data_IF_805297868733
#
_entry.id   IF_805297868733
#
_cell.length_a   1.000
_cell.length_b   1.000
_cell.length_c   1.000
_cell.angle_alpha   90.00
_cell.angle_beta   90.00
_cell.angle_gamma   90.00
#
_symmetry.space_group_name_H-M   'P 1'
#
loop_
_entity.id
_entity.type
_entity.pdbx_description
1 polymer ?
#
# COMPACT_ATOMS: atom_id res chain seq x y z
N UNK A 1 -2.74 -1.06 -23.89
CA UNK A 1 -3.67 -2.98 -23.84
C UNK A 1 -2.88 -3.98 -22.72
N UNK A 2 -2.22 -4.00 -21.66
CA UNK A 2 -2.23 -4.90 -20.67
C UNK A 2 -3.22 -4.88 -19.54
N UNK A 3 -3.47 -3.44 -19.09
CA UNK A 3 -5.04 -3.16 -18.46
C UNK A 3 -6.21 -4.16 -18.65
N UNK A 4 -6.45 -3.99 -19.37
CA UNK A 4 -7.60 -4.83 -20.21
C UNK A 4 -7.42 -6.61 -19.86
N UNK A 5 -6.19 -6.90 -19.67
CA UNK A 5 -6.11 -8.25 -19.79
C UNK A 5 -5.87 -8.86 -18.46
N UNK A 6 -5.30 -8.06 -17.52
CA UNK A 6 -5.25 -8.04 -16.08
C UNK A 6 -6.75 -7.96 -15.48
N UNK A 7 -7.44 -6.46 -15.73
CA UNK A 7 -8.45 -6.94 -15.35
C UNK A 7 -9.78 -7.98 -15.73
N UNK A 8 -9.54 -8.60 -17.59
CA UNK A 8 -10.04 -9.96 -17.36
C UNK A 8 -9.67 -11.05 -16.33
N UNK A 9 -8.33 -10.83 -15.97
CA UNK A 9 -8.08 -11.84 -15.13
C UNK A 9 -8.36 -11.76 -14.14
N UNK A 10 -8.47 -10.16 -13.36
CA UNK A 10 -9.24 -10.21 -12.21
C UNK A 10 -10.48 -10.97 -11.70
N UNK A 11 -11.16 -10.31 -12.83
CA UNK A 11 -12.78 -10.44 -13.01
C UNK A 11 -13.41 -12.13 -12.89
N UNK A 12 -12.36 -12.93 -13.92
CA UNK A 12 -12.57 -14.12 -14.18
C UNK A 12 -12.23 -15.13 -12.69
N UNK A 13 -11.02 -14.32 -12.02
CA UNK A 13 -11.03 -14.90 -10.40
C UNK A 13 -11.98 -15.06 -9.27
N UNK A 14 -12.45 -13.45 -9.49
CA UNK A 14 -13.43 -13.20 -8.61
C UNK A 14 -14.81 -13.99 -8.94
N UNK A 15 -15.02 -14.50 -10.02
CA UNK A 15 -16.22 -15.00 -10.86
C UNK A 15 -15.99 -16.18 -10.44
N UNK A 16 -15.05 -17.20 -10.76
CA UNK A 16 -14.40 -18.67 -10.11
C UNK A 16 -14.52 -18.98 -8.66
N UNK A 17 -13.98 -17.86 -7.99
CA UNK A 17 -14.01 -18.52 -6.49
C UNK A 17 -15.34 -17.87 -5.89
N UNK A 18 -16.52 -17.12 -6.50
CA UNK A 18 -17.36 -16.43 -5.78
C UNK A 18 -17.11 -15.25 -4.77
N UNK A 19 -16.41 -14.74 -4.84
CA UNK A 19 -15.71 -13.46 -4.50
C UNK A 19 -16.52 -11.90 -4.45
N UNK A 20 -16.25 -11.15 -3.87
CA UNK A 20 -17.63 -9.90 -4.38
C UNK A 20 -16.68 -8.81 -4.13
N UNK A 21 -16.57 -7.30 -5.36
CA UNK A 21 -16.07 -6.85 -5.47
C UNK A 21 -16.79 -5.75 -4.72
N UNK A 22 -15.76 -4.69 -4.29
CA UNK A 22 -16.56 -3.44 -3.63
C UNK A 22 -16.41 -1.96 -4.67
N UNK A 23 -17.39 -1.76 -5.24
CA UNK A 23 -17.68 -1.09 -6.03
C UNK A 23 -17.45 0.59 -5.86
N UNK A 24 -17.23 0.94 -4.17
CA UNK A 24 -17.00 2.13 -3.57
C UNK A 24 -15.82 2.43 -3.23
N UNK A 25 -14.79 1.57 -3.32
CA UNK A 25 -13.12 1.68 -3.02
C UNK A 25 -12.55 2.04 -4.05
N UNK A 26 -13.04 2.35 -5.06
CA UNK A 26 -11.95 2.64 -6.60
C UNK A 26 -11.04 2.04 -6.52
N UNK A 27 -10.28 1.83 -7.68
CA UNK A 27 -9.10 1.19 -8.22
C UNK A 27 -7.63 0.83 -6.80
N UNK A 28 -7.85 1.53 -5.93
CA UNK A 28 -6.73 1.73 -4.82
C UNK A 28 -7.03 0.84 -3.69
N UNK A 29 -8.55 0.17 -3.43
CA UNK A 29 -9.12 -0.46 -2.40
C UNK A 29 -8.64 -1.95 -2.38
N UNK A 30 -9.84 -3.05 -2.13
CA UNK A 30 -9.28 -4.23 -1.91
C UNK A 30 -10.05 -4.92 -3.07
N UNK A 31 -9.29 -5.65 -3.53
CA UNK A 31 -9.54 -6.03 -4.53
C UNK A 31 -10.70 -6.99 -4.62
N UNK A 32 -10.90 -8.02 -3.98
CA UNK A 32 -12.06 -8.65 -3.82
C UNK A 32 -12.37 -8.95 -2.52
N UNK A 33 -13.59 -9.71 -1.66
CA UNK A 33 -13.76 -10.00 -0.62
C UNK A 33 -14.77 -11.28 -0.60
N UNK A 34 -14.04 -12.27 0.46
CA UNK A 34 -14.94 -13.59 0.46
C UNK A 34 -15.88 -13.09 1.76
N UNK A 35 -16.88 -13.38 1.50
CA UNK A 35 -17.99 -13.38 2.89
C UNK A 35 -18.06 -15.14 2.92
N UNK A 36 -17.61 -15.32 4.56
CA UNK A 36 -17.61 -16.55 5.13
C UNK A 36 -17.79 -16.80 6.35
N UNK A 37 -18.58 -17.31 7.24
CA UNK A 37 -19.00 -17.69 8.37
C UNK A 37 -19.84 -15.86 9.03
N UNK A 38 -20.26 -15.40 8.11
CA UNK A 38 -20.46 -13.92 8.68
C UNK A 38 -19.14 -12.96 8.41
N UNK A 39 -18.07 -13.32 8.44
CA UNK A 39 -16.86 -12.72 8.43
C UNK A 39 -17.06 -12.09 6.62
N UNK A 40 -15.73 -10.73 6.42
CA UNK A 40 -15.66 -10.14 5.05
C UNK A 40 -14.47 -10.54 5.23
N UNK A 41 -13.82 -10.95 4.61
CA UNK A 41 -12.39 -11.24 4.69
C UNK A 41 -11.84 -10.66 3.06
N UNK A 42 -10.79 -9.85 2.94
CA UNK A 42 -9.99 -8.86 2.03
C UNK A 42 -9.29 -10.03 1.66
N UNK A 43 -9.21 -9.89 0.18
CA UNK A 43 -8.63 -10.64 -0.97
C UNK A 43 -7.71 -9.41 -1.63
N UNK A 44 -6.48 -9.69 -1.76
CA UNK A 44 -5.35 -9.66 -2.94
C UNK A 44 -5.47 -10.27 -4.05
N UNK A 45 -5.59 -9.76 -5.29
CA UNK A 45 -5.82 -10.80 -6.20
C UNK A 45 -4.83 -10.46 -7.13
N UNK A 46 -3.97 -11.53 -7.99
CA UNK A 46 -2.82 -11.55 -8.50
C UNK A 46 -2.58 -12.08 -9.55
N UNK A 47 -2.31 -12.39 -10.66
CA UNK A 47 -1.48 -13.16 -12.04
C UNK A 47 -0.33 -13.40 -12.19
N UNK A 48 0.20 -14.18 -12.74
CA UNK A 48 1.52 -13.74 -13.64
C UNK A 48 1.53 -15.40 -14.61
N UNK A 49 2.12 -15.21 -15.89
CA UNK A 49 2.52 -15.96 -16.67
C UNK A 49 4.07 -16.62 -16.35
N UNK A 50 4.57 -15.76 -16.28
CA UNK A 50 6.28 -16.04 -16.10
C UNK A 50 7.00 -16.40 -14.86
N UNK A 51 5.69 -16.65 -13.64
CA UNK A 51 6.18 -17.19 -12.20
C UNK A 51 6.39 -16.68 -11.57
N UNK A 52 7.00 -15.08 -12.04
CA UNK A 52 6.85 -13.98 -10.64
C UNK A 52 6.02 -13.33 -10.80
N UNK A 53 5.51 -12.98 -9.75
CA UNK A 53 4.60 -11.72 -9.21
C UNK A 53 4.86 -10.14 -9.27
N UNK A 54 4.52 -9.66 -10.13
CA UNK A 54 4.69 -8.23 -9.84
C UNK A 54 3.85 -7.57 -8.36
N UNK A 55 4.04 -6.54 -7.70
CA UNK A 55 2.91 -6.19 -6.72
C UNK A 55 2.54 -4.82 -7.07
N UNK A 56 3.50 -4.01 -6.64
CA UNK A 56 3.28 -2.50 -6.86
C UNK A 56 4.61 -1.70 -7.13
N UNK A 57 4.14 -0.74 -8.15
CA UNK A 57 5.14 -0.07 -8.52
C UNK A 57 6.35 0.68 -7.44
N UNK A 58 5.43 1.20 -6.30
CA UNK A 58 6.61 2.08 -5.32
C UNK A 58 6.19 1.27 -4.15
N UNK A 59 6.49 0.28 -3.47
CA UNK A 59 6.23 -0.39 -2.26
C UNK A 59 7.11 0.35 -1.44
N UNK A 60 5.68 0.71 -0.25
CA UNK A 60 5.97 1.38 1.08
C UNK A 60 5.24 1.02 2.66
N UNK A 61 5.46 2.25 3.72
CA UNK A 61 4.78 1.49 4.77
C UNK A 61 3.26 1.36 4.52
N UNK A 62 2.33 2.08 3.36
CA UNK A 62 0.95 1.95 3.69
C UNK A 62 0.92 0.57 2.88
N UNK A 63 1.36 0.26 1.76
CA UNK A 63 1.25 -1.14 1.53
C UNK A 63 1.68 -2.10 2.30
N UNK A 64 2.70 -2.25 3.31
CA UNK A 64 2.84 -3.12 4.69
C UNK A 64 1.55 -3.19 5.15
N UNK A 65 0.92 -1.96 5.62
CA UNK A 65 -0.54 -2.01 6.56
C UNK A 65 -1.40 -2.40 5.27
N UNK A 66 -1.45 -2.29 4.36
CA UNK A 66 -2.85 -2.45 3.56
C UNK A 66 -2.84 -4.56 3.61
N UNK A 67 -1.46 -4.89 3.29
CA UNK A 67 -1.37 -6.39 2.96
C UNK A 67 -0.69 -7.66 3.94
N UNK A 68 -0.71 -6.82 5.50
CA UNK A 68 -0.39 -7.58 7.02
C UNK A 68 -1.31 -8.75 6.66
N UNK A 69 -2.67 -8.18 6.89
CA UNK A 69 -3.84 -9.04 7.17
C UNK A 69 -4.76 -9.67 6.13
N UNK A 70 -4.20 -10.02 4.68
CA UNK A 70 -4.86 -9.53 3.63
C UNK A 70 -4.95 -11.57 3.33
N UNK A 71 -5.46 -11.38 2.37
CA UNK A 71 -5.34 -13.33 1.73
C UNK A 71 -5.14 -12.94 0.82
N UNK A 72 -4.18 -13.81 -0.27
CA UNK A 72 -4.14 -13.45 -1.35
C UNK A 72 -4.38 -14.62 -2.29
N UNK A 73 -5.05 -14.34 -3.20
CA UNK A 73 -5.24 -15.27 -4.72
C UNK A 73 -4.33 -14.84 -5.91
N UNK A 74 -3.46 -15.53 -6.26
CA UNK A 74 -2.12 -15.57 -7.19
C UNK A 74 -2.84 -16.87 -8.26
N UNK A 75 -3.37 -16.53 -9.49
CA UNK A 75 -3.62 -17.07 -10.59
C UNK A 75 -2.37 -17.33 -11.19
N UNK A 76 -1.93 -18.40 -12.01
CA UNK A 76 -0.61 -19.05 -12.73
C UNK A 76 -1.34 -19.31 -14.12
N UNK A 77 -0.54 -18.50 -15.13
CA UNK A 77 -1.23 -18.67 -16.30
C UNK A 77 -0.23 -19.65 -17.47
N UNK A 78 -0.55 -20.36 -17.94
CA UNK A 78 0.23 -21.11 -18.91
C UNK A 78 -0.30 -20.48 -20.43
N UNK A 79 0.88 -20.31 -21.22
CA UNK A 79 -0.42 -20.16 -23.12
C UNK A 79 -1.05 -19.90 -23.20
N UNK A 80 -1.23 -18.56 -22.09
CA UNK A 80 -2.51 -17.72 -22.18
C UNK A 80 -4.01 -18.09 -21.50
N UNK A 81 -3.71 -19.49 -21.39
CA UNK A 81 -4.79 -20.28 -20.17
C UNK A 81 -4.46 -19.97 -18.87
N UNK A 82 -5.45 -20.37 -17.82
CA UNK A 82 -5.15 -20.65 -16.70
C UNK A 82 -4.97 -21.89 -16.22
N UNK A 83 -3.35 -22.04 -15.28
CA UNK A 83 -2.92 -23.38 -15.24
C UNK A 83 -4.25 -23.77 -13.88
N UNK A 84 -3.51 -23.03 -12.51
CA UNK A 84 -4.12 -23.10 -11.35
C UNK A 84 -3.80 -21.58 -10.63
N UNK A 85 -4.70 -22.25 -9.91
CA UNK A 85 -4.18 -21.24 -8.57
C UNK A 85 -3.69 -21.14 -7.04
N UNK A 86 -3.06 -20.27 -6.42
CA UNK A 86 -2.42 -20.64 -5.26
C UNK A 86 -3.22 -19.39 -4.19
N UNK A 87 -3.32 -20.34 -2.93
CA UNK A 87 -3.99 -19.28 -2.26
C UNK A 87 -2.84 -19.11 -0.87
N UNK A 88 -2.53 -17.74 -0.45
CA UNK A 88 -1.42 -17.27 0.27
C UNK A 88 -2.42 -16.45 1.32
N UNK A 89 -2.63 -17.18 3.00
CA UNK A 89 -2.53 -16.61 3.84
C UNK A 89 -2.15 -15.74 4.19
N UNK A 90 -2.52 -15.00 5.24
CA UNK A 90 -1.51 -13.52 5.86
C UNK A 90 -0.70 -14.24 6.41
N UNK A 91 -0.81 -15.18 7.38
CA UNK A 91 0.24 -15.91 7.81
C UNK A 91 1.62 -16.28 6.89
N UNK A 92 1.38 -16.68 5.74
CA UNK A 92 1.92 -17.18 4.38
C UNK A 92 2.65 -16.43 3.94
N UNK A 93 2.14 -15.17 3.88
CA UNK A 93 2.34 -14.20 3.16
C UNK A 93 3.15 -13.01 4.23
N UNK A 94 3.44 -13.05 5.21
CA UNK A 94 3.54 -12.18 6.29
C UNK A 94 5.69 -12.35 6.27
N UNK A 95 6.10 -13.63 5.86
CA UNK A 95 7.61 -13.56 5.78
C UNK A 95 8.38 -12.97 4.57
N UNK A 96 7.51 -12.72 3.03
CA UNK A 96 7.99 -12.05 1.98
C UNK A 96 7.30 -10.48 2.41
N UNK A 97 6.52 -10.39 3.21
CA UNK A 97 6.15 -8.60 3.28
C UNK A 97 7.04 -8.24 4.55
N UNK A 98 7.67 -9.02 5.70
CA UNK A 98 8.59 -8.77 6.40
C UNK A 98 9.93 -8.50 5.66
N UNK A 99 10.09 -9.54 5.20
CA UNK A 99 11.50 -9.42 3.90
C UNK A 99 11.26 -7.90 3.31
N UNK A 100 10.85 -7.41 2.70
CA UNK A 100 10.19 -5.95 2.50
C UNK A 100 10.59 -4.49 3.06
N UNK A 101 9.29 -4.61 4.43
CA UNK A 101 9.62 -4.11 5.50
C UNK A 101 11.06 -3.54 5.66
N UNK A 102 12.02 -5.02 6.51
CA UNK A 102 13.03 -4.76 6.48
C UNK A 102 13.98 -4.05 5.45
N UNK A 103 13.95 -4.26 4.70
CA UNK A 103 14.91 -3.43 3.47
C UNK A 103 14.43 -2.19 3.51
N UNK A 104 13.25 -1.73 3.62
CA UNK A 104 12.57 -0.39 3.62
C UNK A 104 12.90 -0.01 5.02
N UNK A 105 13.20 -0.52 5.81
CA UNK A 105 13.36 -0.04 7.41
C UNK A 105 14.51 1.35 7.62
N UNK A 106 15.10 0.89 7.47
CA UNK A 106 16.49 1.94 7.66
C UNK A 106 16.06 3.22 6.82
N UNK A 107 15.30 3.35 5.70
CA UNK A 107 15.45 4.57 5.09
C UNK A 107 14.13 5.49 6.07
N UNK A 108 13.83 4.93 6.53
CA UNK A 108 12.47 5.67 7.32
C UNK A 108 13.26 5.84 8.23
N UNK A 109 13.66 5.00 9.16
CA UNK A 109 14.17 5.28 10.21
C UNK A 109 15.52 6.66 9.92
N UNK A 110 15.83 6.89 9.22
CA UNK A 110 17.06 7.89 8.53
C UNK A 110 15.56 9.80 8.54
N UNK A 111 14.68 9.00 7.70
CA UNK A 111 13.65 9.92 7.34
C UNK A 111 13.20 10.31 8.73
N UNK A 112 12.86 9.98 10.06
CA UNK A 112 12.89 10.32 11.37
C UNK A 112 13.67 11.20 12.42
N UNK A 113 14.95 10.74 11.74
CA UNK A 113 16.10 11.10 12.21
C UNK A 113 16.36 12.90 11.59
N UNK A 114 16.28 12.61 10.39
CA UNK A 114 16.17 14.04 9.63
C UNK A 114 15.14 14.94 10.01
N UNK A 115 13.84 14.52 10.61
CA UNK A 115 12.96 15.76 10.80
C UNK A 115 12.59 15.87 11.71
N UNK A 116 13.24 15.20 12.95
CA UNK A 116 14.11 15.81 14.31
C UNK A 116 14.52 16.76 14.62
N UNK A 117 15.57 17.02 13.20
CA UNK A 117 16.90 17.63 13.38
C UNK A 117 16.62 18.61 12.67
N UNK A 118 15.54 19.19 11.93
CA UNK A 118 15.13 20.27 10.91
C UNK A 118 14.83 21.36 12.23
N UNK A 119 15.06 22.09 12.22
CA UNK A 119 15.12 23.68 13.35
C UNK A 119 14.81 24.82 12.57
N UNK A 120 14.12 25.53 13.77
CA UNK A 120 13.26 27.23 13.23
C UNK A 120 14.53 28.14 12.41
N UNK A 121 15.98 27.54 12.35
CA UNK A 121 16.97 28.38 11.60
C UNK A 121 16.28 27.73 10.25
N UNK A 122 16.31 26.92 9.99
CA UNK A 122 16.20 26.22 8.40
C UNK A 122 15.05 26.38 8.18
N UNK A 123 13.80 26.62 9.20
CA UNK A 123 12.59 27.39 8.59
C UNK A 123 12.63 28.58 7.66
N UNK A 124 13.87 29.77 8.39
CA UNK A 124 13.46 30.68 8.69
C UNK A 124 14.79 31.25 6.80
N UNK A 125 15.51 30.26 6.42
CA UNK A 125 16.10 29.79 5.65
C UNK A 125 15.60 30.00 4.06
N UNK A 126 14.63 28.78 4.28
CA UNK A 126 13.29 28.57 3.28
C UNK A 126 12.33 29.26 2.98
N UNK A 127 11.67 30.46 4.03
CA UNK A 127 10.45 30.60 3.91
C UNK A 127 10.66 32.66 4.55
N UNK A 128 12.30 32.73 5.03
CA UNK A 128 12.43 34.05 5.81
C UNK A 128 12.02 34.10 6.78
N UNK A 129 12.58 34.81 8.22
CA UNK A 129 11.52 35.04 9.20
C UNK A 129 10.70 35.53 9.33
N UNK A 130 9.56 35.16 9.79
CA UNK A 130 7.85 36.04 10.41
C UNK A 130 7.58 35.55 11.70
N UNK A 131 6.88 36.43 11.76
CA UNK A 131 6.20 36.53 13.27
C UNK A 131 4.51 35.54 12.90
N UNK A 132 4.28 35.65 11.78
CA UNK A 132 3.16 35.07 11.45
C UNK A 132 3.64 34.49 9.64
N UNK A 133 2.62 33.12 9.66
CA UNK A 133 2.99 32.75 7.98
C UNK A 133 1.68 32.63 8.22
N UNK A 134 1.22 32.42 6.71
CA UNK A 134 -0.15 32.49 5.94
C UNK A 134 -0.10 31.45 5.21
N UNK A 135 -1.68 30.84 4.67
CA UNK A 135 -2.19 29.40 4.21
C UNK A 135 -0.90 29.53 2.85
N UNK A 136 -0.83 30.59 2.04
CA UNK A 136 0.31 31.01 0.82
C UNK A 136 1.64 29.92 1.05
N UNK A 137 2.18 30.63 2.42
CA UNK A 137 3.44 30.23 3.04
C UNK A 137 3.24 28.24 2.79
N UNK A 138 2.82 28.03 3.90
CA UNK A 138 2.17 26.66 4.06
C UNK A 138 2.01 25.76 2.65
N UNK A 139 1.15 26.16 1.99
CA UNK A 139 0.94 25.56 0.55
C UNK A 139 2.36 25.85 -0.10
N UNK A 140 3.28 26.56 -0.35
CA UNK A 140 4.39 26.53 -1.48
C UNK A 140 5.43 25.96 -0.57
N UNK A 141 5.39 25.56 0.54
CA UNK A 141 6.08 24.44 1.52
C UNK A 141 6.11 22.74 1.59
N UNK A 142 4.49 22.65 1.61
CA UNK A 142 3.58 21.69 1.69
C UNK A 142 3.00 21.28 0.40
N UNK A 143 2.53 21.48 -0.33
CA UNK A 143 2.30 21.68 -1.21
C UNK A 143 0.67 20.89 -1.41
N UNK A 144 0.47 20.10 -1.75
CA UNK A 144 -1.16 19.39 -1.47
C UNK A 144 -1.15 17.94 -0.87
N UNK A 145 -0.10 17.91 -0.02
CA UNK A 145 -0.14 16.95 0.66
C UNK A 145 -1.20 16.89 1.95
N UNK A 146 -1.38 18.07 2.50
CA UNK A 146 -2.58 18.40 3.24
C UNK A 146 -3.78 18.52 2.18
N UNK A 147 -4.88 18.00 2.66
CA UNK A 147 -6.28 18.26 2.45
C UNK A 147 -6.29 20.17 2.95
N UNK A 148 -7.59 20.76 2.26
CA UNK A 148 -7.88 22.02 2.74
C UNK A 148 -8.05 22.03 4.59
N UNK A 149 -8.87 21.30 4.56
CA UNK A 149 -9.14 21.53 5.82
C UNK A 149 -8.00 21.11 6.80
N UNK A 150 -7.49 20.08 7.03
CA UNK A 150 -5.76 20.07 7.25
C UNK A 150 -4.95 21.21 6.99
N UNK A 151 -4.60 22.02 6.23
CA UNK A 151 -4.25 23.20 6.46
C UNK A 151 -4.54 24.49 7.83
N UNK A 152 -6.25 24.60 7.37
CA UNK A 152 -7.40 25.54 8.34
C UNK A 152 -7.08 24.98 9.27
N UNK A 153 -7.19 23.46 9.74
CA UNK A 153 -7.30 23.06 11.44
C UNK A 153 -5.97 23.31 11.98
N UNK A 154 -4.82 23.29 11.02
CA UNK A 154 -3.27 23.25 11.63
C UNK A 154 -3.08 24.84 11.57
N UNK A 155 -3.75 26.10 12.09
CA UNK A 155 -4.16 27.49 12.01
C UNK A 155 -3.90 26.97 13.66
N UNK A 156 -2.58 27.96 14.36
CA UNK A 156 -2.12 28.00 15.68
C UNK A 156 -2.45 29.55 15.87
N UNK A 157 -3.02 30.53 15.40
CA UNK A 157 -2.76 31.88 15.07
C UNK A 157 -3.85 32.04 14.23
N UNK A 158 -4.67 33.12 14.88
CA UNK A 158 -6.02 33.66 13.86
C UNK A 158 -5.51 33.84 12.51
N UNK A 159 -6.28 33.08 11.67
CA UNK A 159 -5.58 33.47 10.36
C UNK A 159 -4.34 33.17 9.75
N UNK A 160 -3.63 31.88 10.75
CA UNK A 160 -2.16 31.98 10.25
C UNK A 160 -1.37 31.48 10.96
N UNK A 161 -0.15 31.09 10.74
CA UNK A 161 0.97 29.96 11.71
C UNK A 161 1.85 30.77 12.75
N UNK A 162 1.72 29.97 13.45
CA UNK A 162 3.21 30.54 14.38
C UNK A 162 4.87 30.03 13.47
N UNK A 163 6.03 30.33 13.55
CA UNK A 163 6.85 29.88 13.63
C UNK A 163 6.85 28.02 13.63
N UNK A 164 7.02 28.03 15.12
CA UNK A 164 6.76 26.48 15.33
C UNK A 164 5.51 25.85 15.08
N UNK A 165 4.45 26.23 14.92
CA UNK A 165 3.62 25.23 13.59
C UNK A 165 4.31 25.38 12.08
N UNK A 166 4.45 25.98 11.59
CA UNK A 166 5.37 26.29 10.78
C UNK A 166 6.45 24.96 10.35
N UNK A 167 7.41 25.38 11.29
CA UNK A 167 7.99 24.15 11.42
C UNK A 167 7.91 23.05 11.34
N UNK A 168 6.54 22.70 12.03
CA UNK A 168 6.18 21.07 11.71
C UNK A 168 5.62 20.85 10.58
N UNK A 169 5.19 21.56 9.58
CA UNK A 169 4.49 21.69 8.74
C UNK A 169 6.17 21.68 7.39
N UNK A 170 7.04 22.39 7.63
CA UNK A 170 8.17 22.07 7.00
C UNK A 170 8.91 20.53 7.59
N UNK A 171 8.74 19.81 8.68
CA UNK A 171 9.06 18.90 9.12
C UNK A 171 8.35 17.35 8.41
N UNK A 172 7.17 17.71 8.26
CA UNK A 172 5.86 16.70 7.40
C UNK A 172 6.60 16.82 6.64
N UNK A 173 6.93 17.90 5.59
CA UNK A 173 7.28 17.63 4.08
C UNK A 173 8.65 17.16 3.83
N UNK A 174 9.77 17.46 4.85
CA UNK A 174 10.88 17.13 4.71
C UNK A 174 10.87 15.56 4.81
N UNK A 175 9.91 14.67 5.99
CA UNK A 175 9.78 13.97 6.12
C UNK A 175 8.92 12.78 4.61
N UNK A 176 7.93 13.77 4.14
CA UNK A 176 7.53 13.01 3.16
C UNK A 176 8.40 12.70 1.75
N UNK A 177 8.70 13.84 1.70
CA UNK A 177 10.03 13.79 0.24
C UNK A 177 10.84 12.51 0.48
N UNK A 178 11.36 12.13 1.88
CA UNK A 178 12.14 10.92 2.13
C UNK A 178 11.51 10.01 1.47
N UNK A 179 10.73 9.50 2.80
CA UNK A 179 9.57 8.44 2.81
C UNK A 179 9.03 8.09 1.38
N UNK A 180 9.24 9.11 0.30
CA UNK A 180 8.60 8.84 -0.85
C UNK A 180 9.69 8.26 -1.88
N UNK A 181 11.00 9.04 -1.45
CA UNK A 181 12.45 8.22 -1.66
C UNK A 181 12.81 6.74 -1.67
N UNK A 182 11.93 6.47 -0.11
CA UNK A 182 12.98 5.30 0.23
C UNK A 182 11.38 3.58 0.31
N UNK A 183 10.91 3.77 -1.32
CA UNK A 183 10.10 3.19 -1.57
C UNK A 183 11.02 2.19 -2.24
N UNK A 184 10.63 0.55 -2.34
CA UNK A 184 11.32 -0.11 -3.45
C UNK A 184 10.38 -0.55 -4.58
N UNK A 185 11.30 -0.49 -5.35
CA UNK A 185 10.61 -0.43 -6.57
C UNK A 185 10.14 -1.40 -7.26
N UNK A 186 8.74 -2.00 -7.32
CA UNK A 186 8.38 -3.01 -8.05
C UNK A 186 8.87 -4.30 -7.44
N UNK A 187 9.01 -4.60 -6.27
CA UNK A 187 8.98 -5.97 -5.49
C UNK A 187 8.41 -6.84 -6.23
N UNK A 188 8.97 -8.21 -6.67
CA UNK A 188 8.30 -8.82 -7.10
C UNK A 188 8.50 -10.82 -5.81
N UNK A 189 7.07 -10.97 -6.03
CA UNK A 189 7.10 -11.84 -5.24
C UNK A 189 7.66 -13.76 -6.02
N UNK A 190 9.30 -14.24 -5.67
CA UNK A 190 9.27 -15.21 -7.11
C UNK A 190 8.79 -16.34 -6.70
N UNK A 191 9.13 -16.99 -8.08
CA UNK A 191 8.59 -18.33 -7.78
C UNK A 191 8.61 -19.52 -6.95
N UNK A 192 10.09 -19.43 -6.18
CA UNK A 192 10.39 -20.06 -5.49
C UNK A 192 9.69 -19.97 -3.98
N UNK A 193 9.23 -18.79 -4.02
CA UNK A 193 8.47 -18.44 -2.39
C UNK A 193 6.82 -19.33 -2.46
N UNK A 194 6.66 -19.59 -3.61
CA UNK A 194 5.39 -20.28 -3.69
C UNK A 194 4.91 -21.82 -4.01
N UNK A 195 6.49 -22.25 -4.33
CA UNK A 195 6.79 -23.20 -4.97
C UNK A 195 6.21 -24.92 -4.21
N UNK A 196 5.85 -24.53 -2.84
CA UNK A 196 5.12 -25.44 -2.26
C UNK A 196 3.58 -25.82 -1.71
N UNK A 197 3.33 -24.25 -2.29
CA UNK A 197 1.69 -24.04 -1.66
C UNK A 197 0.65 -24.72 -3.06
N UNK A 198 -0.37 -25.82 -2.08
CA UNK A 198 -1.20 -26.33 -2.41
C UNK A 198 -1.73 -25.47 -3.93
N UNK A 199 -2.16 -26.13 -5.20
CA UNK A 199 -2.22 -25.56 -6.20
C UNK A 199 -4.05 -25.95 -6.29
N UNK A 200 -4.92 -24.86 -6.46
CA UNK A 200 -6.44 -24.55 -6.77
C UNK A 200 -6.34 -25.11 -8.08
N UNK A 201 -6.49 -26.19 -8.65
CA UNK A 201 -7.43 -26.97 -10.26
C UNK A 201 -8.41 -26.74 -10.10
N UNK A 202 -9.23 -27.48 -9.06
CA UNK A 202 -10.62 -27.49 -9.33
C UNK A 202 -11.17 -27.37 -7.80
N UNK A 203 -12.58 -27.63 -8.31
CA UNK A 203 -13.48 -27.00 -7.07
C UNK A 203 -13.07 -25.94 -5.90
N UNK A 204 -12.57 -24.66 -7.20
CA UNK A 204 -11.82 -23.62 -6.65
C UNK A 204 -12.87 -22.73 -5.41
N UNK A 205 -14.18 -22.24 -5.54
CA UNK A 205 -14.35 -21.67 -4.39
C UNK A 205 -14.43 -22.75 -3.24
N UNK A 206 -14.69 -23.98 -2.95
CA UNK A 206 -14.94 -24.55 -2.13
C UNK A 206 -13.57 -25.07 -1.66
N UNK A 207 -12.26 -25.31 -2.34
CA UNK A 207 -10.91 -25.87 -1.78
C UNK A 207 -10.66 -23.88 -0.94
N UNK A 208 -11.08 -23.09 -1.71
CA UNK A 208 -10.28 -21.46 -1.13
C UNK A 208 -10.92 -21.31 0.26
N UNK A 209 -12.31 -21.72 0.31
CA UNK A 209 -13.26 -21.63 1.73
C UNK A 209 -12.87 -22.20 2.75
N UNK A 210 -12.49 -24.08 2.62
CA UNK A 210 -11.64 -24.83 3.09
C UNK A 210 -10.45 -24.43 3.89
N UNK A 211 -9.85 -23.74 2.80
CA UNK A 211 -8.36 -23.06 3.25
C UNK A 211 -8.45 -21.91 4.21
N UNK A 212 -9.34 -21.14 3.76
CA UNK A 212 -9.38 -19.98 4.67
C UNK A 212 -10.30 -20.38 6.01
N UNK A 213 -11.06 -21.47 5.85
CA UNK A 213 -11.31 -21.76 7.13
C UNK A 213 -10.24 -22.68 8.23
N UNK A 214 -9.06 -22.74 7.56
CA UNK A 214 -8.72 -23.24 8.37
C UNK A 214 -7.21 -22.38 9.14
N UNK A 215 -7.43 -21.29 8.44
CA UNK A 215 -6.32 -20.04 9.09
C UNK A 215 -7.65 -18.83 10.06
N UNK A 216 -8.65 -19.12 9.89
CA UNK A 216 -9.17 -18.49 10.62
C UNK A 216 -9.49 -18.97 12.06
#
# INVERSE_FOLDING_TARGET
>A
MSTFQDDEREDFAIELFKLEKDLTEGRSGVDAYLNYKGKRIPFELKSTSNGSVTTVRDFGYEHIKKWKDKHWLIGIYKNRNIDHFLYGSPKRMQPWIQEKEHYILPDFQISKLVREKIELKDLFKILGKKEKYLYSDARILHKRQYSMSQYMDSMDLKGGYSPERMLNILKDRAEYLMERGSTLNNPHIPKSYFKDWVKIEKDHSKLLREMVGREL
#
